data_IF_613619807061
#
_entry.id   IF_613619807061
#
_cell.length_a   1.000
_cell.length_b   1.000
_cell.length_c   1.000
_cell.angle_alpha   90.00
_cell.angle_beta   90.00
_cell.angle_gamma   90.00
#
_symmetry.space_group_name_H-M   'P 1'
#
loop_
_entity.id
_entity.type
_entity.pdbx_description
1 polymer ?
#
# COMPACT_ATOMS: atom_id res chain seq x y z
N UNK A 1 -15.52 -22.41 30.49
CA UNK A 1 -14.64 -21.54 29.29
C UNK A 1 -15.16 -20.43 28.09
N UNK A 2 -15.23 -18.99 28.18
CA UNK A 2 -15.53 -18.28 27.48
C UNK A 2 -15.33 -18.09 25.69
N UNK A 3 -16.13 -18.96 24.89
CA UNK A 3 -15.63 -19.00 23.28
C UNK A 3 -14.91 -17.39 23.16
N UNK A 4 -13.57 -17.54 23.00
CA UNK A 4 -13.38 -15.83 22.44
C UNK A 4 -13.71 -15.38 21.18
N UNK A 5 -14.26 -14.36 20.94
CA UNK A 5 -14.98 -14.25 19.81
C UNK A 5 -13.69 -12.95 19.26
N UNK A 6 -13.03 -13.64 18.47
CA UNK A 6 -11.94 -12.93 17.95
C UNK A 6 -11.96 -13.26 16.40
N UNK A 7 -11.68 -11.93 15.37
CA UNK A 7 -11.63 -11.93 13.96
C UNK A 7 -9.80 -11.47 13.55
N UNK A 8 -9.16 -12.42 12.84
CA UNK A 8 -8.26 -11.97 12.54
C UNK A 8 -8.38 -10.63 11.02
N UNK A 9 -7.04 -10.18 11.18
CA UNK A 9 -7.24 -9.18 9.75
C UNK A 9 -7.71 -9.23 8.79
N UNK A 10 -7.08 -10.68 8.30
CA UNK A 10 -7.65 -11.13 6.79
C UNK A 10 -8.80 -11.27 6.77
N UNK A 11 -9.47 -11.81 7.47
CA UNK A 11 -11.34 -11.74 7.95
C UNK A 11 -11.60 -11.07 7.96
N UNK A 12 -11.79 -9.43 8.61
CA UNK A 12 -11.91 -8.50 8.37
C UNK A 12 -12.04 -7.92 7.08
N UNK A 13 -10.36 -7.91 6.50
CA UNK A 13 -10.15 -7.52 5.48
C UNK A 13 -10.83 -7.95 3.73
N UNK A 14 -11.33 -9.56 4.11
CA UNK A 14 -12.35 -10.13 3.38
C UNK A 14 -13.46 -9.30 3.51
N UNK A 15 -14.35 -9.35 4.91
CA UNK A 15 -15.42 -8.52 5.05
C UNK A 15 -15.30 -7.04 4.39
N UNK A 16 -13.87 -6.39 4.28
CA UNK A 16 -14.57 -4.73 3.77
C UNK A 16 -14.51 -4.95 1.86
N UNK A 17 -13.23 -6.21 1.75
CA UNK A 17 -13.51 -6.46 0.31
C UNK A 17 -15.09 -6.50 -0.39
N UNK A 18 -15.95 -7.50 0.25
CA UNK A 18 -17.30 -7.76 -0.08
C UNK A 18 -18.22 -6.53 0.65
N UNK A 19 -17.88 -5.50 0.79
CA UNK A 19 -18.86 -4.47 1.14
C UNK A 19 -19.56 -5.07 2.15
N UNK A 20 -19.50 -5.99 2.71
CA UNK A 20 -20.09 -6.24 4.19
C UNK A 20 -20.98 -5.22 5.09
N UNK A 21 -21.09 -5.26 5.85
CA UNK A 21 -22.00 -4.09 7.29
C UNK A 21 -20.60 -4.38 7.48
N UNK A 22 -19.79 -3.50 8.17
CA UNK A 22 -18.60 -3.81 9.60
C UNK A 22 -18.40 -1.99 10.48
N UNK A 23 -19.15 -2.59 11.52
CA UNK A 23 -18.57 -1.48 12.16
C UNK A 23 -17.63 -1.70 13.47
N UNK A 24 -16.49 -1.09 13.08
CA UNK A 24 -15.01 -1.24 13.97
C UNK A 24 -15.24 0.10 15.26
N UNK A 25 -15.31 -0.57 16.22
CA UNK A 25 -14.88 0.35 17.87
C UNK A 25 -13.13 0.49 18.10
N UNK A 26 -12.65 1.60 17.65
CA UNK A 26 -11.00 1.57 17.95
C UNK A 26 -11.30 2.87 19.60
N UNK A 27 -10.83 2.04 20.82
CA UNK A 27 -9.94 2.37 21.90
C UNK A 27 -9.15 2.79 22.09
N UNK A 28 -7.94 3.31 21.01
CA UNK A 28 -6.95 4.36 21.13
C UNK A 28 -7.29 5.46 21.00
N UNK A 29 -6.19 6.22 21.79
CA UNK A 29 -6.37 7.73 22.12
C UNK A 29 -6.51 8.78 20.38
N UNK A 30 -7.40 9.72 20.37
CA UNK A 30 -7.75 10.40 18.90
C UNK A 30 -6.32 10.65 18.50
N UNK A 31 -5.46 11.13 18.75
CA UNK A 31 -4.09 11.33 17.99
C UNK A 31 -4.13 10.13 17.36
N UNK A 32 -3.79 8.86 17.60
CA UNK A 32 -3.61 7.43 17.24
C UNK A 32 -4.12 7.22 16.37
N UNK A 33 -5.22 7.69 16.59
CA UNK A 33 -6.59 7.50 15.44
C UNK A 33 -6.87 8.53 14.51
N UNK A 34 -6.20 9.60 14.52
CA UNK A 34 -5.91 10.41 13.35
C UNK A 34 -5.01 9.92 12.57
N UNK A 35 -3.46 9.30 13.36
CA UNK A 35 -2.40 9.40 12.77
C UNK A 35 -3.22 8.35 11.86
N UNK A 36 -3.49 7.08 11.88
CA UNK A 36 -3.88 5.49 11.36
C UNK A 36 -4.98 5.20 11.84
N UNK A 37 -5.59 4.78 10.81
CA UNK A 37 -7.14 3.89 10.97
C UNK A 37 -7.72 3.02 10.45
N UNK A 38 -8.25 1.77 10.97
CA UNK A 38 -8.99 1.14 9.99
C UNK A 38 -9.78 1.81 8.68
N UNK A 39 -9.81 1.67 7.92
CA UNK A 39 -10.78 2.21 6.38
C UNK A 39 -11.43 1.10 5.96
N UNK A 40 -12.07 1.30 5.49
CA UNK A 40 -13.40 0.95 4.78
C UNK A 40 -14.18 1.13 3.21
N UNK A 41 -15.17 0.59 3.07
CA UNK A 41 -15.72 0.78 1.22
C UNK A 41 -16.94 1.44 2.27
N UNK A 42 -18.14 1.15 0.97
CA UNK A 42 -19.64 2.15 1.31
C UNK A 42 -20.21 1.47 2.66
N UNK A 43 -20.15 0.21 3.25
CA UNK A 43 -21.09 -0.05 4.29
C UNK A 43 -20.13 -0.42 5.65
N UNK A 44 -18.97 0.67 5.25
CA UNK A 44 -17.69 0.56 6.73
C UNK A 44 -18.52 1.89 7.36
N UNK A 45 -18.31 1.11 8.77
CA UNK A 45 -18.31 2.85 9.73
C UNK A 45 -17.24 2.47 10.76
N UNK A 46 -16.49 3.27 11.72
CA UNK A 46 -15.63 3.67 12.76
C UNK A 46 -15.62 4.39 13.82
N UNK A 47 -15.88 4.15 14.83
CA UNK A 47 -15.98 4.74 16.07
C UNK A 47 -14.62 5.09 16.83
N UNK A 48 -13.80 5.91 17.39
CA UNK A 48 -13.01 6.27 18.10
C UNK A 48 -13.74 6.20 19.50
N UNK A 49 -13.35 5.80 20.17
CA UNK A 49 -13.89 5.33 21.54
C UNK A 49 -13.14 5.40 22.75
N UNK A 50 -11.75 6.41 23.33
CA UNK A 50 -10.44 6.34 23.84
C UNK A 50 -11.46 5.71 25.40
N UNK A 51 -10.46 4.56 25.74
CA UNK A 51 -10.72 3.71 26.44
C UNK A 51 -10.30 4.56 27.92
N UNK A 52 -9.18 5.32 28.19
CA UNK A 52 -9.04 6.06 29.23
C UNK A 52 -9.98 6.71 29.78
N UNK A 53 -10.89 7.48 28.67
CA UNK A 53 -12.11 8.09 28.99
C UNK A 53 -13.27 7.44 29.45
N UNK A 54 -13.44 6.25 29.60
CA UNK A 54 -14.02 5.14 30.22
C UNK A 54 -13.80 4.89 32.10
N UNK A 55 -12.72 5.19 32.40
CA UNK A 55 -12.05 4.51 33.40
C UNK A 55 -12.21 5.74 34.74
N UNK A 56 -13.18 5.22 35.81
CA UNK A 56 -13.04 6.07 36.76
C UNK A 56 -13.39 5.39 38.41
N UNK A 57 -13.02 4.35 38.29
CA UNK A 57 -13.08 3.47 39.92
C UNK A 57 -11.78 2.80 39.74
N UNK A 58 -10.94 2.65 38.96
CA UNK A 58 -9.33 2.07 38.59
C UNK A 58 -10.03 0.43 38.86
N UNK A 59 -11.44 -0.15 38.56
CA UNK A 59 -11.13 -1.54 37.82
C UNK A 59 -11.80 -1.16 36.48
N UNK A 60 -10.87 -1.64 35.55
CA UNK A 60 -10.90 -1.50 33.83
C UNK A 60 -12.19 -2.25 33.64
N UNK A 61 -12.92 -3.13 34.23
CA UNK A 61 -13.31 -4.62 33.48
C UNK A 61 -15.02 -4.02 34.11
N UNK A 62 -15.33 -3.23 35.51
CA UNK A 62 -15.86 -2.86 36.09
C UNK A 62 -16.61 -1.19 35.41
N UNK A 63 -15.56 -0.31 35.32
CA UNK A 63 -16.12 0.58 34.53
C UNK A 63 -16.26 0.68 33.34
N UNK A 64 -15.61 -0.09 32.09
CA UNK A 64 -15.95 -0.46 30.87
C UNK A 64 -17.69 -1.28 30.58
N UNK A 65 -17.81 -2.52 31.59
CA UNK A 65 -19.40 -2.53 31.41
C UNK A 65 -20.32 -1.50 31.58
N UNK A 66 -20.00 -0.41 32.86
CA UNK A 66 -20.85 0.97 33.12
C UNK A 66 -20.94 1.29 31.93
N UNK A 67 -19.72 1.78 31.59
CA UNK A 67 -19.69 2.24 29.89
C UNK A 67 -20.66 2.02 29.02
N UNK A 68 -20.54 0.79 28.66
CA UNK A 68 -21.38 0.05 27.86
C UNK A 68 -22.78 -0.29 28.39
N UNK A 69 -23.06 -0.26 29.22
CA UNK A 69 -24.62 -0.20 29.43
C UNK A 69 -25.01 1.00 29.79
N UNK A 70 -24.38 2.23 29.61
CA UNK A 70 -24.87 3.55 29.82
C UNK A 70 -25.01 3.82 28.51
N UNK A 71 -24.51 3.85 27.62
CA UNK A 71 -23.99 3.96 26.06
C UNK A 71 -24.75 3.16 24.67
N UNK A 72 -23.89 2.08 24.99
CA UNK A 72 -24.66 1.13 24.15
C UNK A 72 -26.13 0.61 23.95
N UNK A 73 -26.73 1.04 24.18
CA UNK A 73 -28.42 0.52 24.26
C UNK A 73 -29.38 1.55 22.87
N UNK A 74 -28.03 3.43 23.29
CA UNK A 74 -28.66 3.99 22.45
C UNK A 74 -27.90 4.42 20.89
N UNK A 75 -26.52 3.52 20.95
CA UNK A 75 -25.66 3.61 19.61
C UNK A 75 -25.77 2.37 18.75
N UNK A 76 -25.98 1.07 19.48
CA UNK A 76 -25.83 -0.42 18.51
C UNK A 76 -26.93 -1.34 18.82
N UNK A 77 -27.67 -2.06 17.84
CA UNK A 77 -28.05 -2.75 18.01
C UNK A 77 -27.38 -4.49 18.14
N UNK A 78 -27.97 -5.04 19.30
CA UNK A 78 -27.37 -6.28 19.84
C UNK A 78 -26.91 -7.18 18.84
N UNK A 79 -27.73 -7.24 17.51
CA UNK A 79 -27.55 -7.74 16.69
C UNK A 79 -26.91 -7.80 15.97
N UNK A 80 -25.86 -6.68 15.54
CA UNK A 80 -25.12 -5.79 14.92
C UNK A 80 -23.78 -6.65 15.23
N UNK A 81 -22.89 -6.99 13.81
CA UNK A 81 -21.72 -7.38 14.47
C UNK A 81 -20.54 -6.22 14.93
N UNK A 82 -20.03 -5.90 15.98
CA UNK A 82 -18.80 -5.14 16.21
C UNK A 82 -17.87 -5.63 16.26
N UNK A 83 -16.25 -4.98 16.04
CA UNK A 83 -15.32 -5.30 15.59
C UNK A 83 -14.78 -4.26 16.63
N UNK A 84 -13.71 -5.07 17.21
CA UNK A 84 -13.04 -4.17 18.59
C UNK A 84 -11.88 -4.14 18.63
N UNK A 85 -10.87 -3.17 18.97
CA UNK A 85 -9.48 -2.84 18.00
C UNK A 85 -9.07 -1.92 19.42
N UNK A 86 -7.72 -1.98 19.96
CA UNK A 86 -6.80 -1.07 20.41
C UNK A 86 -5.50 -1.47 19.95
N UNK A 87 -4.40 -0.52 20.15
CA UNK A 87 -2.91 -1.20 19.65
C UNK A 87 -2.40 -2.38 19.81
N UNK A 88 -2.68 -3.52 20.84
CA UNK A 88 -2.11 -4.49 20.60
C UNK A 88 -3.10 -5.71 21.12
N UNK A 89 -4.38 -5.38 21.14
CA UNK A 89 -5.33 -6.66 21.19
C UNK A 89 -5.68 -6.99 22.64
N UNK A 90 -4.86 -6.26 23.63
CA UNK A 90 -5.52 -6.78 25.13
C UNK A 90 -6.82 -5.88 25.70
N UNK A 91 -6.48 -4.49 25.25
CA UNK A 91 -7.64 -3.79 26.13
C UNK A 91 -8.88 -3.98 24.98
N UNK A 92 -8.76 -4.28 24.30
CA UNK A 92 -10.04 -4.56 22.90
C UNK A 92 -10.51 -5.32 23.51
N UNK A 93 -9.65 -7.01 24.12
CA UNK A 93 -10.13 -8.28 24.39
C UNK A 93 -11.09 -8.24 25.59
N UNK A 94 -10.86 -7.29 26.29
CA UNK A 94 -11.60 -6.66 27.69
C UNK A 94 -12.84 -5.98 27.72
N UNK A 95 -12.93 -5.13 26.56
CA UNK A 95 -14.21 -4.71 26.28
C UNK A 95 -15.04 -5.22 25.18
N UNK A 96 -14.33 -6.38 24.59
CA UNK A 96 -15.43 -7.41 23.99
C UNK A 96 -16.04 -8.15 24.72
N UNK A 97 -15.04 -9.12 25.73
CA UNK A 97 -15.47 -9.34 26.67
C UNK A 97 -17.01 -9.40 27.45
N UNK A 98 -17.08 -7.97 27.61
CA UNK A 98 -17.76 -6.83 28.29
C UNK A 98 -19.59 -6.85 27.44
N UNK A 99 -18.69 -6.30 26.24
CA UNK A 99 -19.59 -6.35 25.42
C UNK A 99 -20.35 -7.56 24.95
N UNK A 100 -19.91 -8.77 24.86
CA UNK A 100 -20.81 -10.28 24.71
C UNK A 100 -21.35 -10.67 26.18
N UNK A 101 -20.61 -10.33 27.34
CA UNK A 101 -21.79 -10.25 28.95
C UNK A 101 -23.22 -10.02 28.50
N UNK A 102 -22.78 -8.96 28.12
CA UNK A 102 -24.33 -7.44 27.76
C UNK A 102 -25.30 -8.26 26.47
N UNK A 103 -25.00 -9.57 25.87
CA UNK A 103 -25.34 -9.74 24.84
C UNK A 103 -24.84 -9.32 23.61
N UNK A 104 -24.32 -8.25 23.45
CA UNK A 104 -23.87 -7.88 21.96
C UNK A 104 -23.10 -8.88 21.36
N UNK A 105 -23.28 -8.75 19.96
CA UNK A 105 -22.51 -9.30 19.05
C UNK A 105 -21.17 -9.18 18.70
N UNK A 106 -20.27 -9.00 19.33
CA UNK A 106 -18.85 -8.43 19.45
C UNK A 106 -17.47 -9.34 19.40
N UNK A 107 -16.19 -8.82 18.79
CA UNK A 107 -15.62 -9.68 18.27
C UNK A 107 -13.69 -8.44 18.16
N UNK A 108 -13.16 -9.00 19.07
CA UNK A 108 -11.36 -8.38 19.01
C UNK A 108 -10.84 -9.13 17.82
N UNK A 109 -10.74 -7.61 17.42
CA UNK A 109 -9.55 -7.69 16.33
C UNK A 109 -8.41 -8.14 16.47
N UNK A 110 -7.65 -9.80 16.32
CA UNK A 110 -6.55 -10.25 16.95
C UNK A 110 -5.13 -9.27 16.81
N UNK A 111 -4.42 -8.94 17.67
CA UNK A 111 -3.45 -8.36 17.70
C UNK A 111 -3.48 -7.14 17.78
N UNK A 112 -4.41 -6.57 17.67
CA UNK A 112 -5.17 -5.03 17.45
C UNK A 112 -4.62 -4.53 16.11
N UNK A 113 -4.31 -3.02 16.50
CA UNK A 113 -3.75 -2.38 15.00
C UNK A 113 -2.37 -2.43 14.80
N UNK A 114 -1.96 -3.48 15.42
CA UNK A 114 -0.25 -3.59 15.45
C UNK A 114 0.24 -4.70 14.38
N UNK A 115 -1.26 -6.15 14.16
CA UNK A 115 -1.54 -7.34 13.53
C UNK A 115 -2.01 -6.37 12.09
N UNK A 116 -2.83 -5.34 12.52
CA UNK A 116 -3.55 -4.73 11.00
C UNK A 116 -2.47 -4.46 10.28
N UNK A 117 -1.35 -3.35 10.38
CA UNK A 117 -0.19 -2.40 10.09
C UNK A 117 0.74 -3.75 9.74
N UNK A 118 0.44 -4.92 9.96
CA UNK A 118 1.59 -5.67 9.44
C UNK A 118 0.33 -6.86 8.84
N UNK A 119 -0.33 -6.38 8.25
CA UNK A 119 -1.38 -7.43 7.67
C UNK A 119 -1.04 -7.60 5.60
N UNK A 120 -0.44 -8.47 5.50
CA UNK A 120 -0.43 -8.74 4.13
C UNK A 120 -1.25 -9.55 3.63
N UNK A 121 -1.71 -9.08 2.32
CA UNK A 121 -2.63 -9.87 1.41
C UNK A 121 -2.33 -10.61 0.34
N UNK A 122 -2.58 -11.72 -0.28
CA UNK A 122 -1.53 -12.40 -1.41
C UNK A 122 -3.04 -12.35 -2.18
N UNK A 123 -3.06 -12.27 -3.56
CA UNK A 123 -3.55 -12.30 -4.60
C UNK A 123 -3.57 -13.06 -5.81
N UNK A 124 -4.27 -13.86 -6.75
CA UNK A 124 -3.54 -14.40 -8.16
C UNK A 124 -4.38 -13.26 -9.18
N UNK A 125 -3.25 -12.81 -9.67
CA UNK A 125 -3.81 -11.97 -11.05
C UNK A 125 -3.87 -13.40 -12.07
N UNK A 126 -2.67 -13.81 -12.53
CA UNK A 126 -2.76 -14.93 -13.74
C UNK A 126 -1.77 -16.00 -12.87
N UNK A 127 -2.23 -17.60 -13.18
CA UNK A 127 -1.20 -18.47 -13.06
C UNK A 127 -1.87 -19.52 -13.72
N UNK A 128 -0.19 -19.65 -14.78
CA UNK A 128 -0.05 -20.22 -15.30
C UNK A 128 0.86 -21.40 -15.75
N UNK A 129 1.09 -22.38 -16.57
CA UNK A 129 2.74 -23.38 -16.39
C UNK A 129 3.81 -22.14 -17.05
N UNK A 130 3.59 -21.12 -17.95
CA UNK A 130 4.20 -20.25 -18.07
C UNK A 130 4.77 -18.79 -17.63
N UNK A 131 3.73 -18.64 -17.00
CA UNK A 131 3.94 -17.19 -16.19
C UNK A 131 2.61 -16.88 -15.27
N UNK A 132 2.98 -17.03 -14.05
CA UNK A 132 2.17 -16.34 -12.90
C UNK A 132 2.70 -14.97 -12.35
N UNK A 133 1.79 -14.24 -11.54
CA UNK A 133 1.57 -12.68 -11.21
C UNK A 133 0.61 -12.76 -9.87
N UNK A 134 1.18 -12.49 -8.99
CA UNK A 134 0.53 -12.10 -7.48
C UNK A 134 0.67 -11.36 -6.87
N UNK A 135 -0.42 -10.51 -6.91
CA UNK A 135 -0.37 -9.22 -5.90
C UNK A 135 -0.14 -9.52 -4.25
N UNK A 136 0.84 -8.54 -3.51
CA UNK A 136 0.85 -8.74 -2.45
C UNK A 136 0.67 -7.05 -2.09
N UNK A 137 -0.44 -6.84 -1.17
CA UNK A 137 -0.93 -6.40 -0.42
C UNK A 137 -0.40 -5.87 1.31
N UNK A 138 0.05 -4.55 1.39
CA UNK A 138 -0.14 -4.16 2.89
C UNK A 138 -1.27 -3.31 3.00
N UNK A 139 -2.03 -3.83 3.31
CA UNK A 139 -3.68 -3.82 3.74
C UNK A 139 -3.55 -1.90 4.12
N UNK A 140 -3.24 -1.89 4.94
CA UNK A 140 -3.36 -0.29 6.23
C UNK A 140 -2.64 0.64 5.31
N UNK A 141 -2.04 0.37 4.54
CA UNK A 141 -1.15 1.54 4.00
C UNK A 141 -1.34 2.07 2.30
N UNK A 142 -1.86 0.51 1.56
CA UNK A 142 -2.47 0.83 0.69
C UNK A 142 -1.18 0.95 -0.26
N UNK A 143 -0.18 -0.39 -0.14
CA UNK A 143 0.95 -0.44 -0.28
C UNK A 143 0.56 -1.75 -1.14
N UNK A 144 1.00 -2.03 -2.64
CA UNK A 144 1.39 -3.08 -3.39
C UNK A 144 2.43 -3.42 -3.92
N UNK A 145 2.83 -4.90 -3.96
CA UNK A 145 3.80 -5.15 -4.18
C UNK A 145 3.82 -6.61 -5.17
N UNK A 146 4.43 -6.88 -6.13
CA UNK A 146 4.50 -7.94 -7.33
C UNK A 146 5.28 -8.76 -7.49
N UNK A 147 4.82 -10.50 -6.86
CA UNK A 147 5.70 -11.35 -7.26
C UNK A 147 5.26 -11.77 -8.66
N UNK A 148 6.44 -12.12 -9.82
CA UNK A 148 6.46 -12.80 -10.73
C UNK A 148 7.62 -13.57 -11.09
N UNK A 149 6.42 -15.10 -11.26
CA UNK A 149 7.32 -16.31 -11.74
C UNK A 149 7.01 -16.77 -12.48
N UNK A 150 8.01 -17.48 -14.00
CA UNK A 150 7.86 -18.15 -14.64
C UNK A 150 9.39 -18.87 -15.26
N UNK A 151 8.61 -20.06 -15.45
CA UNK A 151 9.43 -21.45 -15.62
C UNK A 151 10.36 -21.44 -14.31
N UNK A 152 10.03 -21.76 -13.05
CA UNK A 152 10.25 -21.68 -11.79
C UNK A 152 11.44 -20.35 -11.33
N UNK A 153 11.67 -19.51 -12.21
CA UNK A 153 12.51 -18.06 -11.61
C UNK A 153 11.30 -17.36 -10.74
N UNK A 154 11.57 -16.48 -10.39
CA UNK A 154 10.82 -15.42 -9.44
C UNK A 154 11.82 -14.09 -9.42
N UNK A 155 10.80 -12.88 -9.87
CA UNK A 155 11.26 -11.98 -9.35
C UNK A 155 10.02 -11.16 -8.50
N UNK A 156 10.56 -10.28 -7.36
CA UNK A 156 9.50 -9.41 -7.22
C UNK A 156 9.83 -8.05 -7.53
N UNK A 157 8.60 -7.26 -7.40
CA UNK A 157 8.82 -5.65 -8.26
C UNK A 157 8.36 -4.83 -7.29
N UNK A 158 8.73 -4.00 -6.74
CA UNK A 158 8.69 -3.18 -5.70
C UNK A 158 8.33 -3.73 -4.04
N UNK A 159 9.32 -4.78 -3.96
CA UNK A 159 9.23 -5.31 -2.49
C UNK A 159 9.20 -3.95 -1.28
N UNK A 160 7.94 -4.68 -0.01
CA UNK A 160 8.24 -4.06 1.05
C UNK A 160 8.95 -4.22 1.94
N UNK A 161 9.31 -3.95 3.14
CA UNK A 161 10.52 -4.13 4.10
C UNK A 161 10.34 -5.39 4.98
N UNK A 162 8.72 -6.22 4.97
CA UNK A 162 8.83 -7.12 5.63
C UNK A 162 9.37 -8.84 4.73
N UNK A 163 10.79 -8.93 4.72
CA UNK A 163 11.67 -9.91 3.02
C UNK A 163 10.82 -11.00 3.76
N UNK A 164 10.59 -11.36 5.00
CA UNK A 164 9.95 -12.81 5.22
C UNK A 164 8.55 -13.33 4.62
N UNK A 165 7.89 -12.39 4.34
CA UNK A 165 6.54 -12.36 3.92
C UNK A 165 7.05 -13.38 2.05
N UNK A 166 7.70 -12.45 1.85
CA UNK A 166 8.28 -13.09 -0.53
C UNK A 166 8.74 -14.10 0.26
N UNK A 167 9.85 -14.18 1.08
CA UNK A 167 10.70 -15.74 1.18
C UNK A 167 9.77 -16.64 1.22
N UNK A 168 8.94 -16.93 2.25
CA UNK A 168 7.77 -17.93 2.68
C UNK A 168 7.11 -17.94 1.52
N UNK A 169 6.59 -17.12 0.50
CA UNK A 169 5.60 -17.30 -0.22
C UNK A 169 5.82 -17.76 -1.70
N UNK A 170 7.67 -17.29 -1.74
CA UNK A 170 7.67 -17.65 -3.07
C UNK A 170 8.45 -19.15 -2.80
N UNK A 171 8.78 -19.70 -1.88
CA UNK A 171 9.32 -21.17 -1.27
C UNK A 171 7.93 -21.76 -1.44
N UNK A 172 6.68 -21.67 -1.06
CA UNK A 172 5.31 -22.26 -1.46
C UNK A 172 5.07 -22.59 -2.61
N UNK A 173 5.43 -21.23 -3.58
CA UNK A 173 5.35 -21.45 -4.27
C UNK A 173 6.43 -22.00 -5.59
N UNK A 174 7.45 -22.67 -4.99
CA UNK A 174 8.45 -23.50 -5.17
C UNK A 174 9.21 -23.17 -6.45
N UNK A 175 9.26 -21.81 -6.17
CA UNK A 175 10.14 -21.10 -7.17
C UNK A 175 11.54 -20.38 -6.40
N UNK A 176 12.38 -19.77 -6.96
CA UNK A 176 13.39 -19.37 -6.79
C UNK A 176 13.93 -17.79 -7.06
N UNK A 177 14.22 -17.14 -6.46
CA UNK A 177 14.30 -15.75 -6.71
C UNK A 177 15.57 -15.49 -7.58
N UNK A 178 15.24 -15.05 -9.08
CA UNK A 178 16.59 -14.54 -9.66
C UNK A 178 17.05 -13.06 -9.53
N UNK A 179 16.27 -12.29 -9.65
CA UNK A 179 17.02 -10.83 -9.05
C UNK A 179 15.58 -10.16 -8.85
N UNK A 180 15.67 -9.39 -8.20
CA UNK A 180 14.93 -7.78 -7.59
C UNK A 180 15.16 -6.55 -7.95
N UNK A 181 13.97 -6.00 -8.35
CA UNK A 181 13.39 -4.95 -8.92
C UNK A 181 12.11 -4.04 -8.29
N UNK A 182 13.34 -2.38 -8.33
CA UNK A 182 12.23 -1.45 -7.73
C UNK A 182 11.90 -0.60 -9.23
N UNK A 183 10.64 0.16 -8.69
CA UNK A 183 10.33 0.83 -10.24
C UNK A 183 11.01 1.92 -9.83
N UNK A 184 11.02 2.58 -8.46
CA UNK A 184 12.02 4.00 -8.14
C UNK A 184 12.45 3.62 -6.62
N UNK A 185 13.04 4.73 -6.79
CA UNK A 185 13.48 4.52 -4.93
C UNK A 185 12.08 5.41 -4.61
N UNK A 186 11.54 4.89 -3.29
CA UNK A 186 10.36 5.06 -3.01
C UNK A 186 10.76 5.94 -1.92
N UNK A 187 9.88 6.85 -1.48
CA UNK A 187 9.34 7.69 -0.41
C UNK A 187 8.68 7.22 0.84
N UNK A 188 7.83 7.01 0.31
CA UNK A 188 6.76 6.41 1.45
C UNK A 188 6.60 5.63 1.95
N UNK A 189 7.38 4.15 1.80
CA UNK A 189 7.57 3.11 2.30
C UNK A 189 8.89 2.66 2.71
N UNK A 190 9.70 1.83 3.58
CA UNK A 190 10.79 1.44 3.00
C UNK A 190 10.84 0.19 2.33
N UNK A 191 12.02 0.02 1.38
CA UNK A 191 11.57 -1.36 0.25
C UNK A 191 12.27 -2.64 1.00
N UNK A 192 12.17 -3.62 0.57
CA UNK A 192 12.64 -4.69 1.11
C UNK A 192 13.59 -4.97 0.06
N UNK A 193 13.78 -4.21 -1.11
CA UNK A 193 14.54 -4.99 -2.33
C UNK A 193 16.54 -4.56 -1.71
N UNK A 194 17.23 -4.33 -1.46
CA UNK A 194 18.54 -4.14 -0.38
C UNK A 194 18.75 -5.51 0.50
N UNK A 195 17.25 -5.92 1.09
CA UNK A 195 17.78 -6.63 2.24
C UNK A 195 17.42 -8.09 1.24
N UNK A 196 16.70 -8.38 0.75
CA UNK A 196 16.35 -9.20 -0.04
C UNK A 196 17.76 -10.06 -0.84
N UNK A 197 17.99 -8.56 -1.82
CA UNK A 197 19.25 -8.68 -2.81
C UNK A 197 20.57 -9.49 -1.77
N UNK A 198 20.63 -8.91 -0.67
CA UNK A 198 22.00 -9.48 -0.08
C UNK A 198 21.59 -10.66 0.59
N UNK A 199 20.28 -10.86 1.04
CA UNK A 199 20.07 -12.29 1.92
C UNK A 199 20.31 -13.11 1.20
N UNK A 200 19.81 -12.93 -0.33
CA UNK A 200 19.92 -14.55 -1.63
C UNK A 200 21.07 -13.89 -2.57
N UNK A 201 21.91 -13.10 -2.11
CA UNK A 201 22.87 -12.89 -2.91
C UNK A 201 22.29 -12.87 -4.48
N UNK A 202 21.42 -12.06 -4.66
CA UNK A 202 20.94 -12.07 -6.37
C UNK A 202 21.10 -10.35 -6.94
N UNK A 203 20.87 -9.90 -8.00
CA UNK A 203 21.04 -8.44 -8.19
C UNK A 203 19.92 -7.72 -7.63
N UNK A 204 19.88 -6.47 -7.91
CA UNK A 204 19.25 -5.78 -7.26
C UNK A 204 19.25 -4.76 -8.17
N UNK A 205 17.78 -4.22 -9.16
CA UNK A 205 17.61 -3.18 -10.27
C UNK A 205 16.86 -2.37 -9.64
N UNK A 206 17.18 -0.81 -10.25
CA UNK A 206 16.88 0.12 -10.28
C UNK A 206 17.63 1.37 -11.52
N UNK A 207 16.94 2.40 -11.29
CA UNK A 207 17.21 3.37 -12.34
C UNK A 207 18.85 3.95 -11.37
N UNK A 208 19.38 4.72 -12.19
CA UNK A 208 21.14 5.00 -11.75
C UNK A 208 20.60 6.50 -10.88
N UNK A 209 19.33 7.64 -11.50
CA UNK A 209 19.07 8.44 -11.04
C UNK A 209 18.39 8.51 -9.40
N UNK A 210 18.23 7.45 -8.96
CA UNK A 210 17.11 7.38 -7.76
C UNK A 210 18.62 7.20 -6.83
N UNK A 211 19.53 7.22 -6.98
CA UNK A 211 20.20 6.37 -6.18
C UNK A 211 21.27 7.75 -5.56
N UNK A 212 20.90 9.07 -5.94
CA UNK A 212 20.84 10.16 -5.78
C UNK A 212 19.89 10.88 -4.83
N UNK A 213 19.97 11.01 -3.34
CA UNK A 213 18.99 11.63 -2.56
C UNK A 213 18.86 13.13 -3.59
N UNK A 214 17.43 13.94 -3.57
CA UNK A 214 16.71 14.33 -4.16
C UNK A 214 17.02 15.70 -3.22
N UNK A 215 16.96 16.00 -2.34
CA UNK A 215 16.91 17.44 -0.99
C UNK A 215 18.52 17.34 -0.91
N UNK A 216 18.66 16.01 -0.33
CA UNK A 216 20.66 15.64 0.10
C UNK A 216 21.52 16.20 -0.86
N UNK A 217 21.08 16.04 -2.25
CA UNK A 217 22.52 15.87 -3.23
C UNK A 217 23.37 14.78 -3.12
N UNK A 218 22.86 13.94 -2.40
CA UNK A 218 24.19 12.80 -2.08
C UNK A 218 23.50 11.90 -2.67
N UNK A 219 24.73 11.01 -2.92
CA UNK A 219 24.88 9.18 -3.59
C UNK A 219 24.86 8.71 -2.43
N UNK A 220 24.14 7.48 -2.65
CA UNK A 220 23.74 6.77 -1.85
C UNK A 220 24.84 5.26 -1.81
N UNK A 221 24.72 4.65 -0.59
CA UNK A 221 25.44 3.42 -0.47
C UNK A 221 24.63 2.02 -0.61
N UNK A 222 24.05 2.26 -1.14
CA UNK A 222 22.84 0.55 -1.87
C UNK A 222 23.84 0.94 -2.99
N UNK A 223 23.54 -0.90 -2.61
CA UNK A 223 24.40 -1.54 -4.11
C UNK A 223 23.26 -2.30 -4.14
N UNK A 224 23.51 -2.01 -5.94
CA UNK A 224 22.61 -2.16 -7.14
C UNK A 224 23.13 -2.15 -8.48
N UNK A 225 22.53 -2.63 -9.12
CA UNK A 225 22.69 -2.77 -10.66
C UNK A 225 21.63 -2.32 -11.22
N UNK A 226 22.09 -1.48 -12.53
CA UNK A 226 21.25 -0.41 -12.85
C UNK A 226 20.93 -0.75 -14.27
N UNK A 227 19.27 0.19 -14.07
CA UNK A 227 18.26 -0.59 -15.25
C UNK A 227 18.28 0.94 -16.16
N UNK A 228 18.17 0.72 -17.63
CA UNK A 228 17.76 2.09 -18.30
C UNK A 228 16.66 1.79 -19.40
N UNK A 229 16.06 2.76 -20.30
CA UNK A 229 15.55 2.73 -21.02
C UNK A 229 16.10 1.68 -22.42
N UNK A 230 14.88 0.54 -22.29
CA UNK A 230 14.96 -0.06 -23.47
C UNK A 230 15.71 -1.26 -23.13
N UNK A 231 15.69 -1.28 -21.89
CA UNK A 231 16.93 -2.76 -21.35
C UNK A 231 15.76 -3.78 -21.19
N UNK A 232 16.18 -5.22 -21.51
CA UNK A 232 15.10 -6.39 -21.73
C UNK A 232 15.35 -7.53 -20.50
N UNK A 233 15.05 -7.79 -19.62
CA UNK A 233 15.56 -8.70 -18.53
C UNK A 233 14.73 -10.14 -19.12
N UNK A 234 15.52 -11.22 -18.97
CA UNK A 234 14.75 -12.46 -18.98
C UNK A 234 14.14 -13.10 -17.81
N UNK A 235 13.37 -13.64 -17.81
CA UNK A 235 12.93 -14.37 -16.11
C UNK A 235 12.03 -15.46 -16.80
N UNK A 236 12.88 -16.91 -16.13
CA UNK A 236 12.61 -18.13 -17.29
C UNK A 236 12.28 -18.25 -19.00
N UNK A 237 10.80 -18.05 -18.93
CA UNK A 237 10.31 -17.80 -20.61
C UNK A 237 9.98 -16.58 -20.60
N UNK A 238 9.66 -16.01 -20.05
CA UNK A 238 9.19 -14.53 -19.78
C UNK A 238 10.28 -13.30 -19.95
N UNK A 239 9.95 -12.06 -20.91
CA UNK A 239 10.68 -10.75 -21.12
C UNK A 239 9.68 -9.70 -20.43
N UNK A 240 10.81 -8.74 -19.93
CA UNK A 240 10.26 -7.71 -18.88
C UNK A 240 11.31 -6.53 -19.52
N UNK A 241 10.62 -5.59 -20.65
CA UNK A 241 10.62 -4.89 -21.33
C UNK A 241 10.67 -3.98 -20.21
N UNK A 242 12.01 -2.76 -20.18
CA UNK A 242 12.26 -1.50 -18.97
C UNK A 242 12.60 -0.17 -20.32
N UNK A 243 11.07 0.74 -19.86
CA UNK A 243 11.16 2.11 -20.03
C UNK A 243 10.75 2.72 -18.92
N UNK A 244 11.43 4.40 -19.08
CA UNK A 244 12.10 5.37 -18.38
C UNK A 244 11.13 6.31 -18.16
N UNK A 245 10.85 6.49 -16.99
CA UNK A 245 9.32 7.18 -17.10
C UNK A 245 9.10 8.20 -16.29
N UNK A 246 10.71 8.95 -16.28
CA UNK A 246 10.78 9.68 -15.20
C UNK A 246 9.76 11.10 -15.06
N UNK A 247 9.50 11.94 -13.75
CA UNK A 247 8.22 12.54 -13.20
C UNK A 247 8.12 12.67 -12.04
N UNK A 248 7.52 11.10 -11.22
CA UNK A 248 7.68 11.15 -10.03
C UNK A 248 8.39 11.11 -8.99
N UNK A 249 9.46 10.30 -9.69
CA UNK A 249 11.66 10.28 -9.54
C UNK A 249 11.50 10.36 -10.91
N UNK A 250 13.11 11.20 -10.99
CA UNK A 250 13.71 11.29 -11.74
C UNK A 250 14.31 9.73 -12.40
N UNK A 251 14.32 9.51 -11.81
CA UNK A 251 14.58 7.66 -11.87
C UNK A 251 13.51 6.63 -12.33
N UNK A 252 12.61 7.01 -12.10
CA UNK A 252 11.37 6.14 -12.47
C UNK A 252 11.21 5.26 -13.75
N UNK A 253 11.28 3.71 -13.21
CA UNK A 253 10.93 2.97 -14.60
C UNK A 253 9.76 1.67 -14.41
N UNK A 254 9.06 1.47 -15.33
CA UNK A 254 7.95 0.47 -15.58
C UNK A 254 8.27 -0.53 -16.05
N UNK A 255 7.75 -1.63 -15.72
CA UNK A 255 8.09 -2.81 -16.50
C UNK A 255 7.10 -3.59 -17.15
N UNK A 256 7.34 -4.08 -18.15
CA UNK A 256 6.38 -4.19 -19.26
C UNK A 256 6.75 -5.77 -19.49
N UNK A 257 6.24 -6.78 -18.65
CA UNK A 257 6.12 -8.21 -19.14
C UNK A 257 5.07 -8.87 -20.22
N UNK A 258 5.96 -9.56 -21.04
CA UNK A 258 5.08 -10.03 -22.19
C UNK A 258 4.40 -9.26 -22.93
N UNK A 259 4.63 -7.97 -22.99
CA UNK A 259 3.67 -6.80 -23.70
C UNK A 259 2.16 -6.81 -23.32
N UNK A 260 1.94 -7.70 -21.49
CA UNK A 260 0.57 -7.29 -21.50
C UNK A 260 0.55 -6.70 -20.30
N UNK A 261 1.25 -6.98 -19.02
CA UNK A 261 1.33 -6.72 -17.58
C UNK A 261 2.58 -5.09 -17.44
N UNK A 262 2.26 -4.45 -17.71
CA UNK A 262 2.43 -2.97 -17.17
C UNK A 262 2.48 -2.51 -15.67
N UNK A 263 3.60 -3.10 -14.84
CA UNK A 263 3.90 -2.60 -13.65
C UNK A 263 4.42 -1.11 -13.66
N UNK A 264 3.48 0.07 -13.34
CA UNK A 264 3.35 0.99 -13.22
C UNK A 264 4.48 1.95 -11.98
N UNK A 265 4.63 0.61 -11.11
CA UNK A 265 5.43 1.49 -10.00
C UNK A 265 4.23 2.95 -9.63
N UNK A 266 5.14 4.08 -8.84
CA UNK A 266 3.97 5.48 -8.81
C UNK A 266 4.37 6.22 -10.22
N UNK A 267 3.32 5.98 -11.31
CA UNK A 267 3.43 6.70 -11.99
C UNK A 267 1.84 6.59 -12.04
N UNK A 268 1.08 5.80 -12.55
CA UNK A 268 -0.16 5.36 -13.11
C UNK A 268 -0.70 4.24 -11.94
N UNK A 269 -1.65 4.68 -11.31
CA UNK A 269 -2.78 4.30 -10.13
C UNK A 269 -4.27 4.14 -11.00
N UNK A 270 -5.11 3.31 -10.44
CA UNK A 270 -6.62 3.37 -10.72
C UNK A 270 -7.39 4.16 -10.97
N UNK A 271 -6.96 5.40 -9.97
CA UNK A 271 -8.14 6.49 -10.00
C UNK A 271 -7.06 7.72 -10.06
N UNK A 272 -5.65 7.65 -9.75
CA UNK A 272 -5.47 8.71 -10.24
C UNK A 272 -3.75 8.63 -10.84
N UNK A 273 -2.80 9.69 -10.70
CA UNK A 273 -1.53 9.65 -11.19
C UNK A 273 -0.65 9.81 -10.18
N UNK A 274 0.93 9.59 -10.39
CA UNK A 274 1.63 10.01 -9.14
C UNK A 274 2.02 11.16 -8.78
N UNK A 275 2.59 11.88 -7.75
CA UNK A 275 2.76 13.73 -7.17
C UNK A 275 4.28 13.55 -8.15
N UNK A 276 4.32 14.71 -8.78
CA UNK A 276 5.59 14.96 -9.06
C UNK A 276 6.67 16.00 -8.40
N UNK A 277 6.30 15.93 -6.74
CA UNK A 277 7.31 16.83 -6.06
C UNK A 277 8.06 15.97 -4.77
N UNK A 278 8.38 14.93 -5.25
CA UNK A 278 9.44 13.85 -4.64
C UNK A 278 10.40 14.58 -3.92
N UNK A 279 10.90 15.61 -5.03
CA UNK A 279 12.57 16.13 -4.79
C UNK A 279 11.88 17.79 -4.59
N UNK A 280 11.08 18.31 -4.42
CA UNK A 280 10.73 19.59 -3.80
C UNK A 280 10.65 20.43 -5.25
N UNK A 281 10.39 19.99 -6.35
CA UNK A 281 10.83 20.85 -7.30
C UNK A 281 9.38 20.19 -8.64
N UNK A 282 7.87 19.94 -7.90
CA UNK A 282 6.86 19.97 -8.72
C UNK A 282 6.63 20.61 -9.76
N UNK A 283 7.04 21.99 -10.23
CA UNK A 283 6.85 22.51 -11.47
C UNK A 283 7.68 22.24 -12.19
N UNK A 284 9.39 21.86 -12.20
CA UNK A 284 9.92 21.29 -13.21
C UNK A 284 9.79 20.17 -13.37
N UNK A 285 9.44 18.82 -12.81
CA UNK A 285 9.24 17.35 -12.50
C UNK A 285 7.73 17.45 -13.41
N UNK A 286 6.32 18.25 -13.04
CA UNK A 286 5.40 18.11 -13.29
C UNK A 286 5.15 17.81 -15.32
N UNK A 287 6.03 18.82 -15.77
CA UNK A 287 6.06 18.81 -17.54
C UNK A 287 6.32 17.53 -18.12
N UNK A 288 7.56 17.13 -17.58
CA UNK A 288 8.57 15.93 -17.59
C UNK A 288 7.64 14.49 -17.42
N UNK A 289 6.80 14.12 -16.44
CA UNK A 289 5.78 13.63 -16.14
C UNK A 289 4.21 13.08 -16.96
N UNK A 290 4.59 14.53 -17.80
CA UNK A 290 3.56 14.54 -18.50
C UNK A 290 3.78 13.89 -19.90
N UNK A 291 5.36 13.96 -20.68
CA UNK A 291 5.50 13.54 -21.63
C UNK A 291 5.82 12.02 -21.54
N UNK A 292 5.83 11.50 -20.07
CA UNK A 292 5.75 9.86 -19.89
C UNK A 292 4.76 9.55 -20.12
N UNK A 293 3.79 10.72 -19.39
CA UNK A 293 2.90 9.73 -19.45
C UNK A 293 1.77 9.76 -21.00
N UNK A 294 2.11 10.79 -21.35
CA UNK A 294 1.64 10.61 -23.00
C UNK A 294 2.56 9.36 -23.69
N UNK A 295 3.55 9.06 -23.44
CA UNK A 295 4.27 7.69 -23.91
C UNK A 295 3.22 6.88 -23.36
N UNK A 296 3.12 6.27 -22.58
CA UNK A 296 2.17 5.37 -21.82
C UNK A 296 0.81 4.80 -22.52
N UNK A 297 0.57 6.16 -22.43
CA UNK A 297 -0.92 6.03 -22.95
C UNK A 297 -1.27 5.82 -24.74
N UNK A 298 -0.03 5.97 -25.38
CA UNK A 298 0.14 5.69 -26.59
C UNK A 298 0.29 3.69 -26.55
N UNK A 299 0.10 3.17 -25.79
CA UNK A 299 0.22 2.25 -25.54
C UNK A 299 -0.83 1.06 -25.87
N UNK A 300 -1.02 -0.32 -26.42
CA UNK A 300 -2.13 -0.60 -26.56
C UNK A 300 -3.39 -0.48 -25.19
N UNK A 301 -4.60 -0.78 -25.25
CA UNK A 301 -5.77 -0.60 -24.72
C UNK A 301 -5.80 -2.10 -24.13
N UNK A 302 -5.68 -3.01 -24.57
CA UNK A 302 -5.47 -3.94 -23.22
C UNK A 302 -4.60 -4.45 -22.68
N UNK A 303 -3.38 -3.67 -22.47
CA UNK A 303 -2.46 -3.90 -21.07
C UNK A 303 -2.89 -3.62 -19.86
N UNK A 304 -3.06 -4.38 -19.27
CA UNK A 304 -3.35 -4.69 -17.72
C UNK A 304 -2.12 -3.66 -17.02
N UNK A 305 -2.71 -2.65 -16.41
CA UNK A 305 -1.73 -1.75 -15.40
C UNK A 305 -2.00 -2.01 -13.92
N UNK A 306 -0.54 -2.59 -13.40
CA UNK A 306 -0.57 -2.96 -12.18
C UNK A 306 0.79 -2.06 -11.43
N UNK A 307 -0.19 -1.31 -10.27
CA UNK A 307 0.62 -0.03 -9.85
C UNK A 307 1.27 -0.19 -8.47
N UNK A 308 1.91 0.22 -7.83
CA UNK A 308 2.26 -0.08 -6.38
C UNK A 308 1.71 0.54 -5.33
N UNK A 309 0.23 1.33 -5.74
CA UNK A 309 -0.65 1.74 -4.93
C UNK A 309 -1.73 1.76 -5.00
N UNK A 310 -2.56 1.59 -4.05
CA UNK A 310 -4.11 2.03 -4.14
C UNK A 310 -4.44 3.32 -2.97
N UNK A 311 -5.28 4.18 -3.31
CA UNK A 311 -5.84 4.98 -2.45
C UNK A 311 -7.33 4.89 -1.41
N UNK A 312 -7.99 3.76 -2.09
CA UNK A 312 -9.36 3.52 -1.57
C UNK A 312 -9.92 2.24 -1.71
N UNK A 313 -10.10 0.81 -0.82
CA UNK A 313 -10.75 0.04 -1.25
C UNK A 313 -11.80 -0.52 -2.73
N UNK A 314 -12.31 0.54 -2.51
CA UNK A 314 -13.21 0.82 -4.03
C UNK A 314 -12.48 0.78 -5.30
N UNK A 315 -11.28 0.89 -5.25
CA UNK A 315 -10.12 0.60 -6.76
C UNK A 315 -10.45 -0.91 -6.68
N UNK A 316 -10.40 -1.62 -5.54
CA UNK A 316 -10.39 -3.00 -5.77
C UNK A 316 -11.71 -3.92 -7.09
N UNK A 317 -10.99 -4.46 -7.98
CA UNK A 317 -12.24 -5.37 -8.58
C UNK A 317 -12.82 -6.23 -7.85
N UNK A 318 -13.62 -7.31 -8.19
CA UNK A 318 -14.53 -8.05 -7.48
C UNK A 318 -13.67 -9.19 -6.87
N UNK A 319 -12.30 -9.24 -7.74
CA UNK A 319 -11.23 -10.51 -7.29
C UNK A 319 -10.80 -9.69 -6.04
N UNK A 320 -10.60 -8.78 -5.35
CA UNK A 320 -9.66 -7.74 -4.69
C UNK A 320 -8.48 -7.54 -5.46
N UNK A 321 -8.31 -7.56 -6.63
CA UNK A 321 -7.03 -6.81 -7.44
C UNK A 321 -6.85 -5.57 -7.60
N UNK A 322 -6.39 -4.69 -7.10
CA UNK A 322 -5.86 -3.18 -7.58
C UNK A 322 -5.18 -3.36 -9.73
N UNK A 323 -6.11 -3.62 -10.23
CA UNK A 323 -5.49 -3.58 -11.53
C UNK A 323 -6.91 -3.40 -12.32
N UNK A 324 -6.36 -2.26 -13.46
CA UNK A 324 -7.40 -2.76 -14.88
C UNK A 324 -6.74 -2.17 -16.08
N UNK A 325 -7.40 -2.55 -16.94
CA UNK A 325 -6.92 -1.83 -18.23
C UNK A 325 -6.51 -0.66 -18.59
N UNK A 326 -5.62 -0.32 -19.73
CA UNK A 326 -4.74 0.67 -19.68
C UNK A 326 -5.58 1.64 -20.63
N UNK A 327 -7.09 0.84 -21.86
CA UNK A 327 -8.09 1.25 -22.14
C UNK A 327 -9.16 2.29 -20.89
N UNK A 328 -9.29 1.49 -20.24
CA UNK A 328 -10.34 1.71 -19.47
C UNK A 328 -9.57 3.21 -18.40
N UNK A 329 -8.32 3.03 -18.03
CA UNK A 329 -7.98 4.46 -17.33
C UNK A 329 -7.65 5.39 -18.15
N UNK A 330 -7.67 5.34 -19.50
CA UNK A 330 -7.75 6.33 -20.39
C UNK A 330 -8.72 6.98 -20.25
N UNK A 331 -9.93 6.58 -19.79
CA UNK A 331 -11.23 6.56 -19.83
C UNK A 331 -11.69 7.85 -18.15
N UNK A 332 -11.14 6.75 -17.56
CA UNK A 332 -11.80 6.85 -16.23
C UNK A 332 -10.71 7.28 -14.65
N UNK A 333 -9.59 7.62 -15.30
CA UNK A 333 -8.54 7.80 -14.73
C UNK A 333 -8.76 9.69 -14.50
N UNK A 334 -8.98 10.64 -14.05
CA UNK A 334 -9.16 12.17 -14.56
C UNK A 334 -7.91 12.73 -14.92
N UNK A 335 -6.88 12.47 -14.05
CA UNK A 335 -5.61 12.76 -14.90
C UNK A 335 -5.41 12.62 -15.97
N UNK A 336 -5.37 11.37 -16.16
CA UNK A 336 -4.98 10.81 -17.59
C UNK A 336 -6.12 10.80 -18.85
N UNK A 337 -7.00 11.56 -18.66
CA UNK A 337 -7.92 11.79 -19.02
C UNK A 337 -7.75 13.00 -19.55
N UNK A 338 -7.49 13.82 -18.72
CA UNK A 338 -7.32 15.60 -18.50
C UNK A 338 -5.79 15.77 -20.07
N UNK A 339 -4.99 14.40 -19.79
CA UNK A 339 -3.59 15.00 -20.47
C UNK A 339 -4.00 14.84 -21.54
N UNK A 340 -4.98 13.28 -22.27
CA UNK A 340 -5.36 13.25 -23.35
C UNK A 340 -6.37 13.84 -24.30
N UNK A 341 -7.52 14.53 -23.30
CA UNK A 341 -8.15 15.91 -23.71
C UNK A 341 -7.98 17.09 -23.84
N UNK A 342 -7.17 17.77 -23.12
CA UNK A 342 -7.11 18.63 -22.86
C UNK A 342 -5.57 19.54 -23.10
N UNK A 343 -4.59 18.68 -22.97
CA UNK A 343 -3.36 18.58 -23.43
C UNK A 343 -2.08 18.78 -22.20
N UNK A 344 -1.22 18.66 -22.29
CA UNK A 344 0.06 19.22 -21.29
C UNK A 344 0.01 20.34 -20.50
N UNK A 345 -0.41 21.56 -20.92
CA UNK A 345 -0.58 22.30 -19.92
C UNK A 345 -1.21 22.41 -18.91
N UNK A 346 -2.47 21.97 -19.37
CA UNK A 346 -4.06 22.45 -18.39
C UNK A 346 -3.42 20.73 -17.71
N UNK A 347 -3.02 20.05 -17.65
CA UNK A 347 -2.56 19.04 -16.84
C UNK A 347 -1.74 19.25 -16.13
N UNK A 348 -0.27 20.11 -16.44
CA UNK A 348 0.27 20.88 -15.42
C UNK A 348 0.02 21.39 -14.25
N UNK A 349 -1.31 22.29 -14.60
CA UNK A 349 -2.10 22.83 -13.53
C UNK A 349 -2.70 22.52 -13.04
N UNK A 350 -3.37 21.30 -13.23
CA UNK A 350 -4.24 20.04 -12.34
C UNK A 350 -2.96 19.71 -11.49
N UNK A 351 -2.16 19.27 -11.90
CA UNK A 351 -0.89 18.42 -11.26
C UNK A 351 -0.50 19.07 -9.74
N UNK A 352 -0.45 20.51 -10.36
CA UNK A 352 0.84 21.28 -9.43
C UNK A 352 -0.53 21.86 -8.38
N UNK A 353 -1.79 22.19 -8.94
CA UNK A 353 -2.91 22.35 -7.91
C UNK A 353 -3.74 21.66 -6.75
N UNK A 354 -2.93 20.16 -7.12
CA UNK A 354 -4.01 18.78 -6.55
C UNK A 354 -2.71 18.34 -5.52
N UNK A 355 -1.40 18.73 -5.12
CA UNK A 355 -0.64 18.32 -4.52
C UNK A 355 -1.09 18.16 -3.24
N UNK A 356 -0.94 16.63 -2.85
CA UNK A 356 -1.40 16.50 -1.05
C UNK A 356 -0.05 17.67 -0.48
N UNK A 357 0.05 17.76 1.19
CA UNK A 357 0.81 17.89 2.18
C UNK A 357 2.05 17.53 2.20
N UNK A 358 3.29 17.42 1.12
CA UNK A 358 4.81 16.74 1.56
C UNK A 358 5.32 15.98 3.15
N UNK A 359 4.70 15.05 2.95
CA UNK A 359 5.32 14.22 4.14
C UNK A 359 6.69 14.35 4.39
N UNK A 360 7.18 15.08 5.74
CA UNK A 360 8.57 14.73 6.27
C UNK A 360 8.69 13.61 6.06
N UNK A 361 8.46 12.56 6.74
CA UNK A 361 8.85 11.05 6.93
C UNK A 361 9.63 10.92 5.43
N UNK A 362 8.96 11.27 4.22
CA UNK A 362 9.68 10.61 2.76
C UNK A 362 10.66 11.08 2.65
N UNK A 363 11.19 11.75 2.75
CA UNK A 363 13.25 12.25 3.33
C UNK A 363 13.92 11.58 3.96
N UNK A 364 13.27 10.75 5.11
CA UNK A 364 14.33 9.95 6.26
C UNK A 364 14.10 8.68 4.97
N UNK A 365 12.91 8.39 4.89
CA UNK A 365 12.78 7.10 3.85
C UNK A 365 13.39 6.72 3.19
N UNK A 366 13.71 7.56 2.32
CA UNK A 366 14.44 7.66 1.11
C UNK A 366 15.77 8.03 1.44
N UNK A 367 16.69 8.10 2.66
CA UNK A 367 17.65 8.07 2.80
C UNK A 367 17.78 6.50 3.59
N UNK A 368 16.88 6.33 4.23
CA UNK A 368 16.98 4.76 4.59
C UNK A 368 17.32 3.85 3.38
N UNK A 369 16.28 3.79 2.25
CA UNK A 369 16.03 2.90 1.18
C UNK A 369 17.40 3.61 0.25
N UNK A 370 18.57 4.13 -0.10
CA UNK A 370 19.30 4.71 -0.64
C UNK A 370 20.75 4.06 0.84
N UNK A 371 20.08 3.64 1.67
CA UNK A 371 21.51 3.25 2.80
C UNK A 371 22.22 4.35 3.24
N UNK A 372 21.82 6.02 3.39
CA UNK A 372 22.30 6.99 4.01
C UNK A 372 22.11 7.00 5.62
N UNK A 373 21.41 6.25 5.78
CA UNK A 373 21.24 6.27 7.35
C UNK A 373 20.36 4.61 7.56
N UNK A 374 20.69 4.14 8.76
CA UNK A 374 19.71 2.77 9.28
C UNK A 374 19.15 3.15 10.02
N UNK A 375 17.88 2.51 10.24
CA UNK A 375 17.09 2.76 11.32
C UNK A 375 16.38 0.95 12.03
N UNK A 376 16.18 0.86 13.15
CA UNK A 376 15.55 -0.13 13.85
C UNK A 376 13.50 -0.04 13.43
N UNK A 377 13.63 -1.43 14.08
CA UNK A 377 12.23 -1.81 13.65
C UNK A 377 11.54 -0.94 13.86
N UNK A 378 11.69 -0.11 15.39
CA UNK A 378 10.59 0.73 16.07
C UNK A 378 10.10 2.14 15.10
N UNK A 379 11.72 2.38 15.10
CA UNK A 379 11.68 4.18 13.99
C UNK A 379 11.28 3.58 12.40
N UNK A 380 11.27 2.56 11.93
CA UNK A 380 10.50 2.27 10.57
C UNK A 380 9.22 1.77 10.61
N UNK A 381 8.92 1.14 11.35
CA UNK A 381 7.26 1.57 12.31
C UNK A 381 6.95 2.98 12.04
N UNK A 382 7.69 3.51 12.88
CA UNK A 382 7.32 5.30 13.07
C UNK A 382 7.17 6.08 11.53
N UNK A 383 8.49 5.76 10.71
CA UNK A 383 8.50 6.37 9.47
C UNK A 383 7.52 5.73 8.16
N UNK A 384 6.66 4.78 8.49
CA UNK A 384 5.68 3.93 7.73
C UNK A 384 4.38 4.33 8.49
N UNK A 385 3.87 4.90 9.75
CA UNK A 385 2.77 5.32 10.47
C UNK A 385 1.69 6.11 9.21
N UNK A 386 0.41 5.73 9.18
CA UNK A 386 -0.32 6.53 8.29
C UNK A 386 -0.37 5.76 6.51
N UNK A 387 -1.31 6.32 6.13
CA UNK A 387 -1.60 6.12 4.48
C UNK A 387 -0.41 6.79 3.76
N UNK A 388 0.15 5.81 2.28
CA UNK A 388 1.05 6.76 1.29
C UNK A 388 -0.20 7.64 0.58
N UNK A 389 0.34 8.80 0.62
CA UNK A 389 0.07 9.84 -0.08
C UNK A 389 0.88 10.08 -1.45
N UNK A 390 0.95 9.10 -2.01
CA UNK A 390 1.72 9.06 -3.48
C UNK A 390 0.50 9.75 -4.46
N UNK A 391 -0.50 9.45 -4.34
CA UNK A 391 -1.26 9.75 -5.30
C UNK A 391 -1.83 11.23 -5.23
N UNK A 392 -2.82 11.79 -5.98
CA UNK A 392 -2.94 13.48 -5.91
C UNK A 392 -4.23 13.15 -4.93
N UNK A 393 -4.30 14.75 -4.65
CA UNK A 393 -5.17 15.11 -3.26
C UNK A 393 -6.66 14.39 -3.49
N UNK A 394 -7.31 14.28 -5.04
CA UNK A 394 -8.60 14.14 -5.42
C UNK A 394 -8.24 12.57 -5.08
N UNK A 395 -7.65 11.55 -4.90
CA UNK A 395 -7.53 9.86 -4.54
C UNK A 395 -7.83 9.73 -3.43
N UNK A 396 -7.80 11.00 -2.49
CA UNK A 396 -7.88 10.32 -1.31
C UNK A 396 -9.54 11.20 -0.37
N UNK A 397 -10.43 12.09 -1.34
CA UNK A 397 -11.53 12.63 -0.96
C UNK A 397 -12.59 11.59 -0.85
N UNK A 398 -13.93 11.63 -0.14
CA UNK A 398 -14.41 10.70 0.09
C UNK A 398 -15.45 11.28 -1.14
#
# INVERSE_FOLDING_TARGET
MSCQRVISPGQLYEKILRDEKVTVIDLRSPEKFKAQKIEGKNNFTIFNMYYAQMLDSGDIDKDMTNYIEKNFPNMFSKNEELYVVCDQGGTSEIFTRNLVKLGYNAYNIEGGMQNWFNYYDYKTVVESPELSIYQISRVSRGDLSWVVISDGQATIIDPLRHVEKYLNFIKEKGATISFILDTHIHADHISGGPKLSKILNVPYYFHPFDAIHPVDVMIGKVQFSFLKEGDVLTLGKSKIKVLHVPGHTLGNLVFLVNDKYLFTGDTIFIVSVARPDLGGRGESWAPIQAESLLRLVNLDDNIVVLPAHFSKFSEANEKGLFIENLGVLKKSNEALNLLITKGKDEFVKYMLSSLPVFPQEYVDIKRVNIELIEVDEERAQELETGKNICALSQAYVN
#
